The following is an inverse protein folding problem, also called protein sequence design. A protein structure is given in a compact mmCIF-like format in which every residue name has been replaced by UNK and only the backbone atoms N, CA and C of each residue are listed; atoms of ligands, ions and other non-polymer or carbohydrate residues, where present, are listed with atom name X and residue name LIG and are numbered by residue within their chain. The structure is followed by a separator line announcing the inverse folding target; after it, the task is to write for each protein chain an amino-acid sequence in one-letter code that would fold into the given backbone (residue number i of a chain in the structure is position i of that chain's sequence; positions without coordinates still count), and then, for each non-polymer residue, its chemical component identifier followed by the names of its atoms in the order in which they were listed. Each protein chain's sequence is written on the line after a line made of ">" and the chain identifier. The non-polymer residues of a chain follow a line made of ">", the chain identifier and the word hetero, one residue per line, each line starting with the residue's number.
data_IF_624549628713
#
_entry.id   IF_624549628713
#
_cell.length_a   1.000
_cell.length_b   1.000
_cell.length_c   1.000
_cell.angle_alpha   90.00
_cell.angle_beta   90.00
_cell.angle_gamma   90.00
#
_symmetry.space_group_name_H-M   'P 1'
#
loop_
_entity.id
_entity.type
_entity.pdbx_description
1 polymer ?
#
# COMPACT_ATOMS: atom_id res chain seq x y z
N UNK A 1 9.74 8.19 -19.07
CA UNK A 1 8.78 8.15 -19.94
C UNK A 1 7.87 6.81 -19.41
N UNK A 2 8.56 5.90 -20.10
CA UNK A 2 7.93 4.33 -19.49
C UNK A 2 7.28 4.22 -18.88
N UNK A 3 7.91 4.93 -17.14
CA UNK A 3 6.78 4.78 -16.12
C UNK A 3 5.46 5.24 -15.41
N UNK A 4 5.47 6.39 -16.61
CA UNK A 4 4.09 6.94 -16.60
C UNK A 4 3.29 6.22 -17.76
N UNK A 5 3.68 5.54 -18.83
CA UNK A 5 2.83 4.80 -19.58
C UNK A 5 2.25 3.58 -18.93
N UNK A 6 3.42 2.66 -18.39
CA UNK A 6 2.68 1.61 -17.51
C UNK A 6 2.35 1.99 -16.54
N UNK A 7 1.79 3.02 -15.72
CA UNK A 7 1.23 3.44 -14.40
C UNK A 7 -0.21 3.93 -15.05
N UNK A 8 -0.22 4.67 -15.96
CA UNK A 8 -1.58 4.67 -17.21
C UNK A 8 -2.30 3.80 -17.49
N UNK A 9 -1.08 2.18 -17.94
CA UNK A 9 -2.10 1.33 -18.22
C UNK A 9 -2.66 0.89 -17.07
N UNK A 10 -2.37 0.47 -15.59
CA UNK A 10 -2.68 0.32 -14.59
C UNK A 10 -4.02 0.90 -14.67
N UNK A 11 -3.99 2.18 -14.58
CA UNK A 11 -5.25 2.75 -13.84
C UNK A 11 -6.16 2.68 -15.11
N UNK A 12 -5.52 2.84 -16.60
CA UNK A 12 -6.86 2.38 -17.21
C UNK A 12 -7.62 1.01 -17.16
N UNK A 13 -6.66 -0.45 -17.22
CA UNK A 13 -6.90 -1.86 -16.12
C UNK A 13 -8.12 -1.43 -15.29
N UNK A 14 -7.71 -0.73 -14.48
CA UNK A 14 -8.51 -0.17 -12.98
C UNK A 14 -9.65 -0.16 -13.45
N UNK A 15 -9.93 1.55 -14.51
CA UNK A 15 -11.48 1.41 -14.59
C UNK A 15 -12.30 0.44 -15.48
N UNK A 16 -11.46 -0.34 -16.19
CA UNK A 16 -12.21 -1.52 -16.76
C UNK A 16 -12.48 -2.76 -16.20
N UNK A 17 -11.81 -3.24 -14.90
CA UNK A 17 -11.96 -3.99 -13.72
C UNK A 17 -13.00 -3.80 -13.23
N UNK A 18 -12.92 -2.32 -12.89
CA UNK A 18 -14.04 -1.81 -11.72
C UNK A 18 -15.20 -1.41 -12.74
N UNK A 19 -15.81 -1.74 -13.68
CA UNK A 19 -16.64 -1.66 -14.70
C UNK A 19 -17.33 -3.44 -15.11
N UNK A 20 -16.41 -4.04 -14.93
CA UNK A 20 -16.07 -5.43 -15.44
C UNK A 20 -17.52 -6.24 -14.31
N UNK A 21 -17.89 -7.51 -14.93
CA UNK A 21 -19.01 -8.45 -14.38
C UNK A 21 -18.67 -8.68 -12.87
N UNK A 22 -19.44 -8.78 -11.76
CA UNK A 22 -19.10 -8.98 -10.57
C UNK A 22 -18.03 -10.48 -10.39
N UNK A 23 -18.65 -11.32 -10.79
CA UNK A 23 -17.99 -12.58 -11.29
C UNK A 23 -16.18 -12.08 -11.81
N UNK A 24 -16.23 -11.38 -12.67
CA UNK A 24 -14.77 -11.02 -13.15
C UNK A 24 -13.88 -10.05 -12.20
N UNK A 25 -14.81 -9.72 -11.13
CA UNK A 25 -13.86 -8.77 -10.14
C UNK A 25 -13.55 -9.57 -9.06
N UNK A 26 -14.71 -10.68 -8.47
CA UNK A 26 -14.35 -11.66 -7.39
C UNK A 26 -13.19 -12.60 -7.92
N UNK A 27 -13.04 -12.98 -8.84
CA UNK A 27 -12.45 -13.86 -9.48
C UNK A 27 -10.78 -13.32 -9.75
N UNK A 28 -10.80 -12.01 -10.01
CA UNK A 28 -9.49 -11.13 -10.34
C UNK A 28 -8.81 -10.83 -8.92
N UNK A 29 -9.28 -10.02 -7.89
CA UNK A 29 -9.66 -10.66 -6.30
C UNK A 29 -8.65 -11.84 -5.88
N UNK A 30 -9.54 -12.99 -5.91
CA UNK A 30 -9.40 -14.33 -5.42
C UNK A 30 -7.89 -14.74 -5.69
N UNK A 31 -7.51 -15.11 -7.33
CA UNK A 31 -6.36 -15.11 -7.93
C UNK A 31 -5.59 -14.71 -7.54
N UNK A 32 -5.59 -12.95 -7.70
CA UNK A 32 -4.75 -12.19 -7.20
C UNK A 32 -4.39 -12.08 -5.74
N UNK A 33 -4.74 -12.09 -4.97
CA UNK A 33 -4.63 -12.84 -3.26
C UNK A 33 -3.98 -14.11 -3.39
N UNK A 34 -4.06 -15.13 -3.69
CA UNK A 34 -3.92 -16.60 -3.95
C UNK A 34 -1.90 -16.26 -4.48
N UNK A 35 -2.18 -15.59 -5.48
CA UNK A 35 -0.73 -14.99 -5.96
C UNK A 35 0.04 -14.49 -5.22
N UNK A 36 -0.13 -13.49 -4.71
CA UNK A 36 0.71 -12.32 -3.71
C UNK A 36 0.88 -13.22 -2.79
N UNK A 37 0.16 -14.08 -1.46
CA UNK A 37 -0.20 -14.64 -0.43
C UNK A 37 1.09 -15.75 -0.79
N UNK A 38 0.61 -16.51 -2.08
CA UNK A 38 2.20 -17.51 -2.11
C UNK A 38 3.31 -17.09 -2.53
N UNK A 39 3.50 -16.09 -3.05
CA UNK A 39 4.60 -15.26 -3.58
C UNK A 39 5.38 -14.73 -2.38
N UNK A 40 5.17 -14.16 -1.47
CA UNK A 40 4.93 -13.28 0.18
C UNK A 40 5.47 -14.97 0.78
N UNK A 41 4.58 -15.54 0.91
CA UNK A 41 5.09 -16.18 1.76
C UNK A 41 6.51 -17.34 1.17
N UNK A 42 6.64 -17.47 0.29
CA UNK A 42 7.42 -18.54 -0.73
C UNK A 42 9.38 -17.23 -0.12
N UNK A 43 8.81 -16.23 -0.05
CA UNK A 43 9.91 -14.88 0.00
C UNK A 43 10.44 -15.21 1.19
N UNK A 44 9.45 -14.35 2.40
CA UNK A 44 9.82 -14.70 3.46
C UNK A 44 10.38 -16.13 4.10
N UNK A 45 9.91 -17.14 3.68
CA UNK A 45 10.15 -18.29 3.91
C UNK A 45 11.88 -18.80 3.51
N UNK A 46 11.74 -18.44 2.37
CA UNK A 46 13.18 -18.54 1.80
C UNK A 46 14.49 -17.58 2.90
N UNK A 47 14.02 -16.36 3.08
CA UNK A 47 14.74 -14.92 3.88
C UNK A 47 14.99 -16.11 5.31
N UNK A 48 13.77 -16.60 6.56
CA UNK A 48 14.39 -17.43 7.11
C UNK A 48 14.83 -18.57 7.18
N UNK A 49 14.79 -19.21 6.22
CA UNK A 49 15.79 -20.22 6.04
C UNK A 49 16.81 -20.18 5.78
N UNK A 50 17.35 -18.68 5.31
CA UNK A 50 18.70 -18.77 5.43
C UNK A 50 19.22 -17.60 5.97
N UNK A 51 18.38 -17.30 7.21
CA UNK A 51 18.98 -16.61 8.22
C UNK A 51 19.32 -15.22 7.94
N UNK A 52 18.61 -14.52 7.14
CA UNK A 52 18.54 -13.67 6.80
C UNK A 52 17.41 -12.37 7.37
N UNK A 53 17.17 -12.17 8.87
CA UNK A 53 16.35 -11.32 9.86
C UNK A 53 16.29 -9.83 9.15
N UNK A 54 17.35 -9.55 8.61
CA UNK A 54 17.63 -8.07 7.84
C UNK A 54 16.59 -7.93 7.15
N UNK A 55 15.68 -8.98 6.35
CA UNK A 55 14.83 -8.94 5.17
C UNK A 55 13.34 -9.03 5.59
N UNK A 56 13.25 -8.96 7.31
CA UNK A 56 11.73 -9.21 7.82
C UNK A 56 10.53 -8.30 7.20
N UNK A 57 9.90 -8.60 7.27
CA UNK A 57 8.49 -7.26 6.63
C UNK A 57 8.14 -6.43 7.74
N UNK A 58 9.14 -5.59 7.86
CA UNK A 58 9.28 -4.15 7.95
C UNK A 58 8.37 -3.28 7.12
N UNK A 59 7.95 -3.04 5.92
CA UNK A 59 7.35 -2.10 5.26
C UNK A 59 5.87 -2.42 5.09
N UNK A 60 5.85 -1.09 4.89
CA UNK A 60 4.19 -0.85 5.01
C UNK A 60 3.18 -1.75 4.02
N UNK A 61 3.83 -1.75 2.67
CA UNK A 61 3.59 -2.00 1.27
C UNK A 61 3.65 -3.83 1.62
N UNK A 62 4.66 -4.55 2.29
CA UNK A 62 4.78 -5.74 2.90
C UNK A 62 3.64 -6.28 3.70
N UNK A 63 3.14 -5.51 4.66
CA UNK A 63 1.98 -5.75 5.78
C UNK A 63 0.58 -5.38 4.28
N UNK A 64 0.69 -4.72 3.51
CA UNK A 64 -0.30 -4.64 2.92
C UNK A 64 -0.21 -5.68 2.07
N UNK A 65 0.53 -6.47 1.32
CA UNK A 65 0.23 -7.82 0.91
C UNK A 65 -0.15 -9.09 1.59
N UNK A 66 0.01 -9.58 2.64
CA UNK A 66 -0.57 -9.96 3.79
C UNK A 66 -1.80 -9.57 4.42
N UNK A 67 -2.56 -8.56 4.49
CA UNK A 67 -3.37 -7.99 4.97
C UNK A 67 -4.26 -8.06 3.84
N UNK A 68 -4.13 -7.77 2.53
CA UNK A 68 -5.03 -7.87 1.90
C UNK A 68 -5.45 -9.17 1.31
N UNK A 69 -4.31 -10.07 1.30
CA UNK A 69 -4.28 -11.45 0.37
C UNK A 69 -5.38 -12.15 1.45
N UNK A 70 -4.89 -12.29 2.98
CA UNK A 70 -5.99 -13.17 4.37
C UNK A 70 -7.51 -12.38 3.89
N UNK A 71 -7.25 -11.68 4.12
CA UNK A 71 -8.48 -10.68 3.98
C UNK A 71 -9.67 -11.01 2.82
N UNK A 72 -9.08 -11.07 1.90
CA UNK A 72 -9.44 -11.50 0.46
C UNK A 72 -9.90 -13.39 0.74
N UNK A 73 -9.20 -14.16 0.88
CA UNK A 73 -8.99 -15.81 0.94
C UNK A 73 -10.23 -15.81 1.96
N UNK A 74 -10.10 -15.28 3.57
CA UNK A 74 -10.83 -15.76 4.37
C UNK A 74 -11.79 -15.10 4.66
N UNK A 75 -12.17 -14.18 3.56
CA UNK A 75 -13.27 -13.72 3.37
C UNK A 75 -13.55 -12.68 5.04
N UNK A 76 -12.74 -12.09 5.96
CA UNK A 76 -12.83 -11.34 6.75
C UNK A 76 -13.95 -10.14 6.27
N UNK A 77 -14.77 -9.89 6.24
CA UNK A 77 -16.03 -8.74 6.03
C UNK A 77 -15.44 -7.31 7.43
N UNK A 78 -14.60 -7.44 8.12
CA UNK A 78 -14.35 -6.61 8.99
C UNK A 78 -13.06 -6.05 8.85
N UNK A 79 -12.20 -6.58 7.88
CA UNK A 79 -10.89 -6.16 7.49
C UNK A 79 -10.95 -5.88 6.29
N UNK A 80 -11.97 -5.70 5.27
CA UNK A 80 -11.76 -5.37 4.47
C UNK A 80 -11.88 -3.79 3.65
N UNK A 81 -11.70 -3.02 4.71
CA UNK A 81 -11.62 -1.53 4.68
C UNK A 81 -10.38 -1.26 4.96
N UNK A 82 -9.49 -2.00 6.07
CA UNK A 82 -8.50 -2.08 6.32
C UNK A 82 -7.35 -2.55 5.11
N UNK A 83 -7.67 -4.03 4.69
CA UNK A 83 -6.81 -4.27 3.40
C UNK A 83 -7.35 -3.26 2.06
N UNK A 84 -8.46 -2.50 1.78
CA UNK A 84 -8.72 -1.79 0.82
C UNK A 84 -7.58 -0.19 1.30
N UNK A 85 -7.57 0.09 2.22
CA UNK A 85 -6.47 1.56 2.77
C UNK A 85 -5.51 1.21 2.52
N UNK A 86 -4.57 -0.47 3.11
CA UNK A 86 -3.34 -0.69 3.13
C UNK A 86 -3.32 -0.59 1.67
N UNK A 87 -3.60 -1.29 0.98
CA UNK A 87 -2.98 -1.41 -0.56
C UNK A 87 -3.71 -0.41 -1.27
N UNK A 88 -4.42 0.89 -0.92
CA UNK A 88 -4.44 1.70 -1.64
C UNK A 88 -3.18 2.69 -1.22
N UNK A 89 -2.81 2.57 -0.07
CA UNK A 89 -1.59 3.48 0.31
C UNK A 89 -0.53 3.25 -0.75
N UNK A 90 -0.48 1.31 -0.55
CA UNK A 90 0.58 0.76 -1.02
C UNK A 90 1.08 0.90 -2.45
N UNK A 91 0.08 0.53 -3.18
CA UNK A 91 -0.41 0.75 -4.41
C UNK A 91 -0.30 1.75 -5.39
N UNK A 92 -1.02 2.85 -4.70
CA UNK A 92 -1.54 4.56 -5.47
C UNK A 92 0.18 4.76 -5.22
N UNK A 93 0.72 5.10 -3.85
CA UNK A 93 1.78 5.45 -3.45
C UNK A 93 3.63 5.20 -4.61
N UNK A 94 3.21 3.77 -4.70
CA UNK A 94 3.98 3.05 -5.69
C UNK A 94 4.14 3.37 -7.32
N UNK A 95 2.76 3.57 -7.29
CA UNK A 95 2.43 3.55 -9.04
C UNK A 95 2.97 5.03 -9.24
N UNK A 96 2.64 6.51 -8.82
CA UNK A 96 2.91 8.02 -8.47
C UNK A 96 4.50 7.65 -8.34
N UNK A 97 5.20 6.99 -7.24
CA UNK A 97 6.42 7.03 -7.82
C UNK A 97 7.35 6.38 -8.94
N UNK A 98 6.66 5.34 -9.14
CA UNK A 98 7.37 4.86 -10.75
C UNK A 98 6.98 5.49 -12.14
N UNK A 99 5.69 6.17 -11.70
CA UNK A 99 6.22 7.28 -13.47
C UNK A 99 7.09 8.17 -13.21
N UNK A 100 8.01 8.51 -11.60
CA UNK A 100 8.91 10.27 -11.89
C UNK A 100 10.29 9.30 -11.61
N UNK A 101 10.61 7.45 -10.98
CA UNK A 101 11.66 7.22 -10.55
C UNK A 101 11.37 5.57 -11.22
N UNK A 102 11.07 5.14 -12.08
CA UNK A 102 11.25 3.93 -12.74
C UNK A 102 12.53 3.81 -13.16
N UNK A 103 13.38 4.45 -13.58
CA UNK A 103 15.01 4.73 -14.37
C UNK A 103 15.61 4.09 -12.98
N UNK A 104 15.64 4.98 -11.90
CA UNK A 104 16.56 4.47 -10.22
C UNK A 104 15.91 3.34 -9.79
N UNK A 105 14.58 3.01 -9.81
CA UNK A 105 14.27 1.63 -9.53
C UNK A 105 15.13 0.32 -10.26
N UNK A 106 14.77 0.63 -11.77
CA UNK A 106 15.45 -0.50 -12.42
C UNK A 106 17.12 -0.37 -12.04
N UNK A 107 17.99 0.84 -11.95
CA UNK A 107 19.18 1.14 -11.59
C UNK A 107 19.52 0.36 -10.65
N UNK A 108 19.25 0.41 -9.46
CA UNK A 108 19.27 0.39 -8.16
C UNK A 108 18.37 -1.21 -7.81
N UNK A 109 17.91 -1.61 -8.32
CA UNK A 109 16.84 -3.01 -7.83
C UNK A 109 17.03 -3.94 -9.29
N UNK A 110 17.99 -3.55 -10.47
CA UNK A 110 17.14 -4.68 -11.39
C UNK A 110 16.06 -4.48 -11.80
N UNK A 111 16.28 -4.83 -12.81
CA UNK A 111 14.69 -4.61 -13.88
C UNK A 111 13.46 -6.05 -13.33
N UNK A 112 14.32 -7.16 -13.30
CA UNK A 112 12.90 -7.72 -12.78
C UNK A 112 12.33 -7.49 -11.60
N UNK A 113 13.58 -7.54 -10.38
CA UNK A 113 12.86 -6.99 -8.92
C UNK A 113 12.17 -5.88 -9.46
N UNK A 114 12.13 -4.67 -10.17
CA UNK A 114 11.51 -3.46 -10.21
C UNK A 114 10.59 -3.64 -10.50
N UNK A 115 9.91 -5.03 -11.86
CA UNK A 115 8.87 -5.20 -12.73
C UNK A 115 8.10 -5.94 -11.20
N UNK A 116 8.69 -6.63 -10.88
CA UNK A 116 7.64 -7.66 -9.77
C UNK A 116 7.56 -6.76 -8.78
N UNK A 117 7.74 -5.65 -8.29
CA UNK A 117 7.22 -4.69 -6.97
C UNK A 117 6.19 -4.01 -8.02
N UNK A 118 6.28 -3.66 -9.21
CA UNK A 118 5.43 -2.72 -10.06
C UNK A 118 3.70 -3.82 -10.04
N UNK A 119 4.17 -4.76 -10.27
CA UNK A 119 3.22 -5.58 -10.63
C UNK A 119 2.15 -5.92 -9.31
N UNK A 120 2.97 -6.78 -8.16
CA UNK A 120 2.48 -6.65 -7.22
C UNK A 120 1.61 -5.15 -6.27
N UNK A 121 2.02 -4.23 -6.79
CA UNK A 121 1.50 -2.67 -6.31
C UNK A 121 0.55 -2.69 -6.93
N UNK A 122 0.42 -2.77 -8.23
CA UNK A 122 -0.58 -2.32 -9.54
C UNK A 122 -1.65 -3.54 -8.43
N UNK A 123 -1.61 -4.52 -8.63
CA UNK A 123 -2.65 -5.57 -7.85
C UNK A 123 -3.08 -5.08 -6.92
N UNK A 124 -2.46 -4.90 -6.04
CA UNK A 124 -2.78 -3.86 -4.24
C UNK A 124 -3.73 -2.94 -4.86
N UNK A 125 -3.36 -1.89 -5.83
CA UNK A 125 -3.86 -1.00 -6.12
C UNK A 125 -5.30 -1.60 -7.12
N UNK A 126 -5.64 -1.89 -7.94
CA UNK A 126 -6.84 -2.90 -8.43
C UNK A 126 -7.31 -2.86 -7.42
N UNK A 127 -7.11 -4.28 -6.54
CA UNK A 127 -7.70 -4.43 -5.66
C UNK A 127 -7.94 -3.51 -4.54
N UNK A 128 -8.00 -2.64 -4.51
CA UNK A 128 -8.45 -1.24 -3.67
C UNK A 128 -9.39 -1.24 -4.00
N UNK A 129 -9.61 -0.48 -5.19
CA UNK A 129 -10.72 0.07 -6.06
C UNK A 129 -11.75 -0.90 -5.76
N UNK A 130 -11.23 -2.19 -6.34
CA UNK A 130 -12.60 -3.48 -6.35
C UNK A 130 -13.46 -3.27 -5.09
N UNK A 131 -12.27 -3.64 -4.05
CA UNK A 131 -12.95 -3.60 -2.43
C UNK A 131 -13.92 -2.49 -2.44
N UNK A 132 -13.44 -0.79 -2.47
CA UNK A 132 -14.52 0.22 -2.67
C UNK A 132 -15.34 0.25 -3.15
N UNK A 133 -15.72 -0.48 -4.39
CA UNK A 133 -16.94 -0.89 -4.92
C UNK A 133 -18.11 -1.71 -4.16
N UNK A 134 -17.98 -2.27 -3.27
CA UNK A 134 -18.65 -3.20 -2.52
C UNK A 134 -18.94 -2.79 -1.50
N UNK A 135 -18.60 -1.38 -0.98
CA UNK A 135 -18.60 -1.63 0.63
C UNK A 135 -18.18 0.27 0.83
N UNK A 136 -19.22 1.21 1.04
CA UNK A 136 -19.22 2.72 1.62
C UNK A 136 -18.54 2.53 3.22
N UNK A 137 -17.67 3.46 3.07
CA UNK A 137 -16.85 3.43 4.33
C UNK A 137 -17.20 4.51 5.11
N UNK A 138 -16.92 3.97 6.97
CA UNK A 138 -17.70 4.84 7.66
C UNK A 138 -16.66 5.45 8.41
N UNK A 139 -17.21 6.08 9.33
CA UNK A 139 -16.56 6.45 10.49
C UNK A 139 -15.55 5.39 11.66
N UNK A 140 -16.57 4.60 11.77
CA UNK A 140 -15.64 3.17 12.66
C UNK A 140 -15.02 2.71 12.06
N UNK A 141 -15.06 2.40 10.20
CA UNK A 141 -13.51 1.96 9.45
C UNK A 141 -12.43 2.87 9.60
N UNK A 142 -12.44 3.98 9.55
CA UNK A 142 -11.70 5.13 9.82
C UNK A 142 -10.75 4.68 10.99
N UNK A 143 -11.64 4.63 12.22
CA UNK A 143 -11.12 4.15 13.50
C UNK A 143 -10.15 2.78 13.40
N UNK A 144 -10.52 2.03 12.62
CA UNK A 144 -9.99 1.03 12.14
C UNK A 144 -8.68 0.58 12.22
N UNK A 145 -8.85 1.54 10.96
CA UNK A 145 -7.39 1.54 10.11
C UNK A 145 -6.48 3.16 10.72
N UNK A 146 -6.38 3.64 12.16
CA UNK A 146 -5.80 4.20 12.60
C UNK A 146 -5.48 3.32 13.69
N UNK A 147 -6.44 2.73 14.40
CA UNK A 147 -5.38 1.67 15.31
C UNK A 147 -4.57 1.05 14.93
N UNK A 148 -4.98 0.61 13.51
CA UNK A 148 -3.93 -0.49 12.76
C UNK A 148 -2.43 -0.24 12.53
N UNK A 149 -2.61 1.65 12.27
CA UNK A 149 -1.84 2.19 11.70
C UNK A 149 -0.61 2.44 13.29
N UNK A 150 -1.39 2.82 14.21
CA UNK A 150 -0.95 3.11 15.55
C UNK A 150 -0.18 1.57 15.93
N UNK A 151 -0.95 0.55 15.64
CA UNK A 151 -0.06 -0.70 15.98
C UNK A 151 1.13 -1.12 15.23
N UNK A 152 1.06 -0.82 13.67
CA UNK A 152 2.13 -1.17 12.74
C UNK A 152 3.58 -0.07 13.23
N UNK A 153 3.18 1.19 13.78
CA UNK A 153 4.23 2.15 14.23
C UNK A 153 4.88 1.00 15.37
N UNK A 154 4.05 1.19 16.49
CA UNK A 154 4.54 0.16 17.48
C UNK A 154 5.29 -1.07 17.24
N UNK A 155 5.11 -2.00 16.09
CA UNK A 155 5.90 -3.17 15.55
C UNK A 155 6.94 -2.34 15.58
N UNK A 156 6.68 -1.97 14.18
CA UNK A 156 7.82 -1.13 13.87
C UNK A 156 9.17 -0.83 14.70
N UNK A 157 8.66 0.03 15.51
CA UNK A 157 9.95 0.78 16.74
C UNK A 157 10.33 -0.57 17.45
N UNK A 158 9.78 -1.30 17.48
CA UNK A 158 10.01 -2.94 18.31
C UNK A 158 11.04 -3.51 17.50
N UNK A 159 11.15 -3.86 16.37
CA UNK A 159 11.16 -4.86 15.62
C UNK A 159 12.69 -3.86 15.79
N UNK A 160 12.81 -2.41 14.82
CA UNK A 160 13.96 -2.12 15.11
C UNK A 160 15.09 -1.62 16.26
N UNK A 161 14.29 -2.23 17.84
CA UNK A 161 15.12 -2.28 18.37
C UNK A 161 15.77 -3.64 18.40
N UNK A 162 15.57 -4.80 18.02
CA UNK A 162 15.81 -5.86 18.15
C UNK A 162 16.14 -6.76 17.07
N UNK A 163 16.73 -6.08 15.70
CA UNK A 163 16.88 -6.49 14.77
C UNK A 163 17.84 -5.33 13.68
N UNK A 164 19.28 -5.17 13.85
CA UNK A 164 20.03 -4.31 13.10
C UNK A 164 19.82 -4.25 11.38
N UNK A 165 18.86 -3.17 10.87
CA UNK A 165 18.78 -3.26 9.41
C UNK A 165 19.93 -2.60 8.90
N UNK A 166 20.92 -3.02 8.09
CA UNK A 166 21.57 -1.90 7.29
C UNK A 166 20.77 -1.25 6.38
N UNK A 167 21.10 0.13 7.10
CA UNK A 167 20.12 1.30 6.85
C UNK A 167 19.52 1.71 5.76
N UNK A 168 20.08 1.00 4.36
CA UNK A 168 20.18 2.06 3.12
C UNK A 168 18.62 1.87 2.44
N UNK A 169 17.31 1.12 2.72
CA UNK A 169 16.13 0.99 2.18
C UNK A 169 14.72 0.86 3.22
N UNK A 170 14.60 1.16 3.90
CA UNK A 170 13.35 0.98 4.52
C UNK A 170 12.99 2.34 4.73
N UNK A 171 12.04 2.80 3.88
CA UNK A 171 11.07 4.02 3.66
C UNK A 171 10.70 4.19 5.27
N UNK A 172 9.83 3.09 6.03
CA UNK A 172 8.99 3.71 7.34
C UNK A 172 10.19 4.02 8.14
N UNK A 173 11.32 3.21 8.25
CA UNK A 173 12.81 4.03 8.86
C UNK A 173 12.82 5.68 8.73
N UNK A 174 13.19 5.69 7.14
CA UNK A 174 13.55 6.68 6.88
C UNK A 174 12.57 8.37 7.76
N UNK A 175 11.08 7.49 7.08
CA UNK A 175 10.32 8.46 8.00
C UNK A 175 10.19 8.38 9.63
N UNK A 176 10.10 7.71 9.99
CA UNK A 176 9.90 7.38 11.61
C UNK A 176 11.39 8.06 12.45
N UNK A 177 12.58 7.89 11.85
CA UNK A 177 13.77 8.34 12.33
C UNK A 177 13.81 10.11 11.82
N UNK A 178 13.30 10.90 11.06
CA UNK A 178 13.40 11.75 11.01
C UNK A 178 14.82 11.99 9.97
N UNK A 179 14.76 11.28 9.38
CA UNK A 179 16.71 11.16 8.56
C UNK A 179 15.78 11.58 7.14
N UNK A 180 14.61 11.65 6.95
CA UNK A 180 15.08 12.47 5.49
C UNK A 180 14.79 13.79 5.78
N UNK A 181 14.42 14.38 6.69
CA UNK A 181 15.42 16.26 7.18
C UNK A 181 16.62 15.66 7.00
N UNK A 182 17.64 15.49 7.61
CA UNK A 182 19.12 14.98 7.18
C UNK A 182 19.57 14.85 5.97
N UNK A 183 18.50 14.17 4.99
CA UNK A 183 18.80 13.99 3.67
C UNK A 183 18.50 14.77 2.75
N UNK A 184 17.62 15.64 3.22
CA UNK A 184 16.98 16.85 2.30
C UNK A 184 18.16 17.87 2.43
N UNK A 185 18.67 18.23 3.79
CA UNK A 185 18.86 19.43 4.01
C UNK A 185 20.32 19.24 5.26
N UNK A 186 21.46 18.35 4.69
CA UNK A 186 22.46 17.94 5.51
C UNK A 186 23.36 18.83 6.73
N UNK A 187 22.87 20.18 6.07
CA UNK A 187 23.90 21.24 6.40
C UNK A 187 23.40 21.90 7.62
N UNK A 188 22.11 21.35 7.66
CA UNK A 188 21.30 22.18 9.27
C UNK A 188 21.51 21.05 9.87
N UNK A 189 21.76 21.64 11.52
CA UNK A 189 21.57 21.56 12.56
C UNK A 189 20.22 21.53 13.06
N UNK A 190 19.26 20.16 13.26
CA UNK A 190 17.74 20.47 13.57
C UNK A 190 17.84 20.09 15.12
N UNK A 191 16.80 21.07 15.47
CA UNK A 191 16.75 20.97 17.01
C UNK A 191 15.12 19.81 17.35
N UNK A 192 14.39 19.45 18.27
CA UNK A 192 13.78 19.40 19.37
C UNK A 192 12.56 19.77 18.36
N UNK A 193 12.39 21.09 18.25
CA UNK A 193 11.38 21.49 17.88
C UNK A 193 10.75 21.49 15.99
N UNK A 194 12.15 21.24 15.13
CA UNK A 194 12.17 20.77 13.76
C UNK A 194 11.52 19.27 13.70
N UNK A 195 11.96 18.31 14.69
CA UNK A 195 11.57 16.93 14.50
C UNK A 195 10.11 16.71 15.09
N UNK A 196 9.65 17.72 16.14
CA UNK A 196 7.95 18.22 16.18
C UNK A 196 7.22 18.54 15.36
N UNK A 197 7.89 19.58 14.37
CA UNK A 197 7.34 19.76 13.37
C UNK A 197 7.29 18.89 12.52
N UNK A 198 8.52 18.34 12.01
CA UNK A 198 8.40 17.42 10.76
C UNK A 198 7.20 15.82 11.51
N UNK A 199 7.14 15.47 12.76
CA UNK A 199 5.71 14.95 13.10
C UNK A 199 4.85 15.04 13.26
N UNK A 200 4.60 16.56 13.31
CA UNK A 200 2.58 17.08 12.97
C UNK A 200 2.72 17.03 11.57
N UNK A 201 3.47 17.03 10.29
CA UNK A 201 3.27 17.13 9.07
C UNK A 201 2.91 15.92 9.03
N UNK A 202 3.89 15.06 9.06
CA UNK A 202 3.23 13.51 8.64
C UNK A 202 2.21 13.43 9.28
N UNK A 203 1.83 13.57 10.48
CA UNK A 203 0.54 13.44 10.87
C UNK A 203 -0.83 14.11 9.81
N UNK A 204 -0.46 15.20 9.34
CA UNK A 204 -1.41 15.92 8.57
C UNK A 204 -1.34 15.32 7.16
N UNK A 205 -0.47 14.75 6.89
CA UNK A 205 -0.21 14.24 5.56
C UNK A 205 -0.84 13.04 5.55
N UNK A 206 -0.64 12.03 6.74
CA UNK A 206 -1.64 10.99 6.74
C UNK A 206 -3.10 11.51 6.75
N UNK A 207 -3.49 12.11 7.39
CA UNK A 207 -4.69 12.58 8.08
C UNK A 207 -5.15 13.07 6.21
N UNK A 208 -4.64 13.59 5.72
CA UNK A 208 -5.10 14.05 3.87
C UNK A 208 -5.20 12.82 3.43
N UNK A 209 -4.24 11.90 3.39
CA UNK A 209 -4.29 10.60 2.69
C UNK A 209 -5.85 9.84 3.02
N UNK A 210 -6.05 9.68 4.43
CA UNK A 210 -7.54 8.92 4.79
C UNK A 210 -8.54 9.55 4.26
N UNK A 211 -8.39 10.98 4.12
CA UNK A 211 -9.51 11.86 3.72
C UNK A 211 -9.75 11.43 2.01
N UNK A 212 -8.59 12.08 1.37
CA UNK A 212 -8.94 11.48 0.29
C UNK A 212 -9.10 10.05 0.14
N UNK A 213 -8.89 9.06 0.30
CA UNK A 213 -9.41 7.74 0.62
C UNK A 213 -10.61 7.35 0.76
N UNK A 214 -11.49 8.28 1.58
CA UNK A 214 -13.05 8.13 1.88
C UNK A 214 -13.53 8.63 0.93
N UNK A 215 -13.16 10.02 -0.21
CA UNK A 215 -13.20 10.95 -1.03
C UNK A 215 -13.47 9.77 -2.17
N UNK A 216 -12.58 8.96 -2.74
CA UNK A 216 -12.57 8.25 -3.69
C UNK A 216 -13.12 6.95 -3.25
N UNK A 217 -13.57 6.35 -2.07
CA UNK A 217 -14.05 5.74 -1.99
C UNK A 217 -15.96 5.89 -2.49
N UNK A 218 -16.33 7.24 -1.93
CA UNK A 218 -17.36 7.70 -1.79
C UNK A 218 -17.98 7.54 -3.60
N UNK A 219 -16.72 8.14 -4.20
CA UNK A 219 -16.87 8.36 -5.93
C UNK A 219 -17.33 6.74 -5.94
N UNK A 220 -15.85 6.22 -5.93
CA UNK A 220 -16.62 4.55 -6.45
C UNK A 220 -17.95 4.03 -6.03
N UNK A 221 -18.07 4.03 -4.89
CA UNK A 221 -19.43 3.66 -4.53
C UNK A 221 -20.67 4.00 -5.12
N UNK A 222 -20.84 4.79 -5.10
CA UNK A 222 -22.15 5.55 -6.14
C UNK A 222 -22.24 5.37 -7.46
N UNK A 223 -21.07 5.77 -7.87
CA UNK A 223 -20.81 5.44 -9.87
C UNK A 223 -20.87 3.78 -9.51
N UNK A 224 -20.79 3.03 -8.81
CA UNK A 224 -21.37 1.76 -9.13
C UNK A 224 -22.73 1.24 -8.60
N UNK A 225 -23.47 2.25 -8.13
CA UNK A 225 -24.67 1.99 -7.25
C UNK A 225 -25.01 2.35 -8.19
N UNK A 226 -25.38 3.71 -9.37
CA UNK A 226 -26.01 4.08 -9.90
C UNK A 226 -25.96 3.26 -11.42
N UNK A 227 -25.11 2.42 -11.85
CA UNK A 227 -25.13 1.68 -13.04
C UNK A 227 -25.42 0.22 -12.40
N UNK A 228 -26.14 -0.25 -11.63
CA UNK A 228 -26.86 -1.04 -11.35
C UNK A 228 -28.32 -1.64 -11.42
N UNK A 229 -28.69 -0.32 -11.37
CA UNK A 229 -30.15 0.01 -11.51
C UNK A 229 -30.37 0.36 -12.54
N UNK A 230 -30.20 0.55 -13.79
CA UNK A 230 -30.44 0.56 -15.49
C UNK A 230 -30.19 -0.48 -15.98
N UNK A 231 -29.32 -1.82 -15.53
CA UNK A 231 -29.67 -2.94 -16.04
C UNK A 231 -30.86 -4.42 -15.49
N UNK A 232 -32.03 -3.72 -14.85
CA UNK A 232 -33.13 -4.48 -14.16
C UNK A 232 -34.49 -3.76 -14.74
N UNK A 233 -34.23 -3.12 -15.54
CA UNK A 233 -35.21 -2.90 -17.05
C UNK A 233 -35.74 -4.24 -18.00
#
# INVERSE_FOLDING_TARGET
>A
MVGVYLSAIVLLLSIVLLFSSKHTQKTFLIVSALCILIYKLIEYTQYGLLLQPYKIPLEYSTMAYFIYSITIIFNFSKMKTLAAFASFISGFGYLISFMFLAPEFIFNNGIFLTFFAFINHSILFIGSLLLMSEHHYTKYDNKLILNYTLFYVVYVVIINHIIEFPQSYIFIRLLLGGNLLNYLYPSISYTSYDYLLYFILLLIIYRFALHLFNYINHLIFFLRKDNRHEYTI
#
